data_IF_979523819963
#
_entry.id   IF_979523819963
#
_cell.length_a   1.000
_cell.length_b   1.000
_cell.length_c   1.000
_cell.angle_alpha   90.00
_cell.angle_beta   90.00
_cell.angle_gamma   90.00
#
_symmetry.space_group_name_H-M   'P 1'
#
loop_
_entity.id
_entity.type
_entity.pdbx_description
1 polymer ?
#
# COMPACT_ATOMS: atom_id res chain seq x y z
N UNK A 1 -32.65 17.36 -21.69
CA UNK A 1 -31.57 18.52 -21.80
C UNK A 1 -30.00 17.75 -22.70
N UNK A 2 -29.92 18.86 -23.66
CA UNK A 2 -28.70 18.42 -24.48
C UNK A 2 -27.59 19.05 -24.34
N UNK A 3 -26.40 18.13 -23.89
CA UNK A 3 -25.77 18.83 -23.86
C UNK A 3 -24.73 19.86 -24.99
N UNK A 4 -24.82 21.13 -24.82
CA UNK A 4 -24.30 21.60 -26.28
C UNK A 4 -22.81 20.88 -26.44
N UNK A 5 -22.82 20.91 -27.92
CA UNK A 5 -21.58 19.94 -28.58
C UNK A 5 -20.08 20.35 -27.86
N UNK A 6 -19.67 21.53 -27.94
CA UNK A 6 -18.87 22.81 -27.21
C UNK A 6 -18.71 22.33 -25.46
N UNK A 7 -19.70 21.86 -24.93
CA UNK A 7 -19.62 21.86 -23.65
C UNK A 7 -19.22 19.85 -23.34
N UNK A 8 -19.50 19.39 -24.57
CA UNK A 8 -19.02 17.94 -24.58
C UNK A 8 -17.56 18.19 -24.24
N UNK A 9 -16.96 18.66 -25.74
CA UNK A 9 -15.51 18.59 -26.06
C UNK A 9 -14.68 19.10 -24.42
N UNK A 10 -15.39 19.92 -23.79
CA UNK A 10 -14.66 20.53 -22.43
C UNK A 10 -14.94 19.32 -21.58
N UNK A 11 -16.12 18.81 -21.43
CA UNK A 11 -15.88 17.67 -20.35
C UNK A 11 -14.64 16.60 -20.90
N UNK A 12 -14.90 15.90 -21.97
CA UNK A 12 -14.02 15.23 -22.55
C UNK A 12 -12.37 15.40 -22.74
N UNK A 13 -12.32 16.93 -22.85
CA UNK A 13 -10.52 17.30 -22.48
C UNK A 13 -10.71 17.64 -20.71
N UNK A 14 -11.54 17.75 -20.06
CA UNK A 14 -11.11 17.82 -18.22
C UNK A 14 -10.80 16.50 -18.20
N UNK A 15 -11.97 15.53 -18.42
CA UNK A 15 -11.79 13.90 -18.25
C UNK A 15 -10.35 13.49 -18.23
N UNK A 16 -9.64 13.01 -19.92
CA UNK A 16 -8.91 13.36 -20.13
C UNK A 16 -7.50 14.01 -19.40
N UNK A 17 -7.67 15.02 -19.14
CA UNK A 17 -6.50 16.02 -17.99
C UNK A 17 -6.43 14.83 -16.89
N UNK A 18 -7.81 14.70 -16.27
CA UNK A 18 -7.53 14.19 -15.07
C UNK A 18 -7.68 13.17 -14.81
N UNK A 19 -7.98 12.08 -15.75
CA UNK A 19 -8.02 10.33 -15.58
C UNK A 19 -6.37 10.04 -15.63
N UNK A 20 -5.47 10.87 -16.16
CA UNK A 20 -4.08 10.37 -16.16
C UNK A 20 -3.17 10.29 -15.18
N UNK A 21 -3.52 11.49 -15.10
CA UNK A 21 -2.50 11.66 -13.17
C UNK A 21 -3.44 10.97 -12.79
N UNK A 22 -4.36 11.15 -12.09
CA UNK A 22 -5.11 10.28 -11.29
C UNK A 22 -5.20 8.56 -11.41
N UNK A 23 -4.77 8.05 -12.39
CA UNK A 23 -4.38 6.55 -12.99
C UNK A 23 -3.16 6.46 -12.11
N UNK A 24 -2.14 7.28 -12.68
CA UNK A 24 -0.57 7.07 -12.39
C UNK A 24 0.06 7.38 -10.91
N UNK A 25 -1.12 8.38 -10.27
CA UNK A 25 -0.73 8.54 -8.87
C UNK A 25 -1.61 6.88 -8.46
N UNK A 26 -2.76 6.51 -8.77
CA UNK A 26 -3.14 5.13 -8.45
C UNK A 26 -2.25 4.48 -8.16
N UNK A 27 -1.14 4.12 -9.27
CA UNK A 27 -0.65 3.16 -9.23
C UNK A 27 0.90 3.29 -8.40
N UNK A 28 1.31 4.49 -8.89
CA UNK A 28 2.20 4.91 -7.75
C UNK A 28 1.94 4.57 -5.94
N UNK A 29 0.64 4.93 -5.74
CA UNK A 29 -0.18 4.60 -4.13
C UNK A 29 0.03 2.92 -4.20
N UNK A 30 -0.32 2.46 -5.06
CA UNK A 30 -0.38 0.62 -5.46
C UNK A 30 0.86 0.13 -4.66
N UNK A 31 1.98 0.65 -5.84
CA UNK A 31 3.52 -0.10 -5.53
C UNK A 31 3.97 0.61 -4.14
N UNK A 32 3.25 1.94 -4.30
CA UNK A 32 4.00 2.40 -2.52
C UNK A 32 3.76 1.47 -1.24
N UNK A 33 2.36 0.98 -1.20
CA UNK A 33 1.66 0.22 -0.07
C UNK A 33 2.43 -1.07 -0.20
N UNK A 34 2.25 -1.53 -1.29
CA UNK A 34 3.16 -3.14 -1.63
C UNK A 34 4.74 -2.99 -0.89
N UNK A 35 5.17 -2.10 -1.78
CA UNK A 35 6.52 -1.81 -1.05
C UNK A 35 6.99 -1.35 0.73
N UNK A 36 5.99 -0.64 1.19
CA UNK A 36 6.26 -0.40 2.47
C UNK A 36 5.53 -1.47 3.07
N UNK A 37 4.52 -2.81 3.15
CA UNK A 37 4.60 -4.09 3.48
C UNK A 37 5.60 -4.63 3.67
N UNK A 38 6.35 -4.91 2.27
CA UNK A 38 7.63 -5.84 2.86
C UNK A 38 8.77 -4.78 3.61
N UNK A 39 8.87 -3.69 3.46
CA UNK A 39 10.05 -2.90 4.54
C UNK A 39 9.20 -3.45 5.84
N UNK A 40 8.04 -3.37 5.97
CA UNK A 40 7.79 -3.52 7.72
C UNK A 40 8.29 -4.53 7.84
N UNK A 41 8.49 -6.01 7.31
CA UNK A 41 7.86 -7.35 7.31
C UNK A 41 10.07 -6.96 7.45
N UNK A 42 10.83 -6.57 6.64
CA UNK A 42 12.36 -6.40 7.07
C UNK A 42 12.59 -5.78 8.62
N UNK A 43 11.79 -4.51 8.74
CA UNK A 43 11.89 -3.76 9.75
C UNK A 43 11.48 -5.19 11.00
N UNK A 44 10.42 -5.76 11.14
CA UNK A 44 9.82 -6.69 12.36
C UNK A 44 11.68 -7.61 12.22
N UNK A 45 11.52 -8.13 11.49
CA UNK A 45 13.00 -8.80 11.53
C UNK A 45 14.31 -8.48 12.13
N UNK A 46 14.49 -7.26 11.89
CA UNK A 46 15.77 -6.15 12.21
C UNK A 46 16.02 -5.94 13.54
N UNK A 47 14.61 -5.92 14.14
CA UNK A 47 14.27 -5.29 15.31
C UNK A 47 13.73 -6.40 16.47
N UNK A 48 14.10 -8.10 15.73
CA UNK A 48 13.65 -8.58 17.02
C UNK A 48 15.06 -9.05 17.48
N UNK A 49 14.29 -9.83 18.58
CA UNK A 49 15.47 -10.27 19.53
C UNK A 49 16.36 -11.82 18.86
N UNK A 50 17.51 -11.77 19.40
CA UNK A 50 18.46 -12.78 18.67
C UNK A 50 19.39 -13.48 19.31
N UNK A 51 18.66 -13.45 21.17
CA UNK A 51 19.42 -13.84 22.28
C UNK A 51 19.49 -15.12 22.71
N UNK A 52 18.18 -16.43 21.76
CA UNK A 52 18.61 -17.44 22.30
C UNK A 52 17.83 -17.89 20.72
N UNK A 53 18.52 -19.53 20.94
CA UNK A 53 17.56 -20.06 19.44
C UNK A 53 16.31 -19.97 19.18
N UNK A 54 15.30 -20.19 20.84
CA UNK A 54 14.00 -19.61 20.28
C UNK A 54 13.81 -18.51 20.11
N UNK A 55 14.12 -17.69 20.36
CA UNK A 55 13.40 -16.20 20.10
C UNK A 55 14.47 -15.97 18.52
N UNK A 56 15.51 -16.62 17.95
CA UNK A 56 15.54 -16.66 16.24
C UNK A 56 14.81 -17.73 15.68
N UNK A 57 14.20 -19.00 15.61
CA UNK A 57 13.12 -19.49 15.45
C UNK A 57 11.82 -18.85 15.47
N UNK A 58 11.47 -17.87 16.50
CA UNK A 58 10.27 -16.84 16.82
C UNK A 58 10.39 -15.84 15.48
N UNK A 59 11.28 -15.06 15.90
CA UNK A 59 11.69 -14.27 14.79
C UNK A 59 11.97 -14.30 13.06
N UNK A 60 12.04 -15.77 13.16
CA UNK A 60 12.17 -16.58 11.73
C UNK A 60 10.46 -17.01 11.37
N UNK A 61 9.49 -17.37 12.10
CA UNK A 61 8.53 -17.64 12.29
C UNK A 61 7.43 -16.17 12.21
N UNK A 62 7.83 -15.46 12.86
CA UNK A 62 7.17 -13.89 12.53
C UNK A 62 7.52 -13.27 11.32
N UNK A 63 8.83 -13.52 10.63
CA UNK A 63 8.59 -12.93 9.66
C UNK A 63 8.62 -13.89 7.95
N UNK A 64 8.45 -14.77 8.50
CA UNK A 64 7.66 -15.78 7.54
C UNK A 64 5.68 -15.47 7.11
N UNK A 65 5.25 -15.17 8.33
CA UNK A 65 3.91 -15.01 8.82
C UNK A 65 3.63 -13.78 7.94
N UNK A 66 4.90 -12.71 8.36
CA UNK A 66 4.46 -11.29 7.72
C UNK A 66 4.40 -10.84 6.06
N UNK A 67 5.93 -12.38 5.66
CA UNK A 67 5.83 -12.49 3.82
C UNK A 67 4.33 -12.58 3.50
N UNK A 68 3.52 -13.74 4.29
CA UNK A 68 3.02 -14.50 3.93
C UNK A 68 1.08 -13.54 3.72
N UNK A 69 1.57 -12.25 4.87
CA UNK A 69 0.34 -11.23 5.18
C UNK A 69 0.58 -10.26 4.35
N UNK A 70 1.78 -10.04 3.33
CA UNK A 70 1.92 -8.53 2.42
C UNK A 70 0.83 -9.62 1.41
N UNK A 71 0.46 -8.56 0.96
CA UNK A 71 -1.00 -8.88 -0.17
C UNK A 71 -1.10 -7.27 -0.85
N UNK A 72 0.01 -7.71 -3.06
CA UNK A 72 -0.45 -6.37 -3.58
C UNK A 72 -1.48 -5.71 -3.57
N UNK A 73 -2.77 -6.15 -3.57
CA UNK A 73 -4.29 -6.28 -3.61
C UNK A 73 -4.92 -5.17 -2.59
N UNK A 74 -3.77 -5.08 -1.56
CA UNK A 74 -4.85 -4.90 -0.05
C UNK A 74 -4.79 -2.96 -0.21
N UNK A 75 -6.59 -3.21 0.37
CA UNK A 75 -7.39 -1.67 0.01
C UNK A 75 -6.35 -0.93 1.06
N UNK A 76 -6.67 0.63 0.46
CA UNK A 76 -6.47 1.58 1.16
C UNK A 76 -6.12 1.85 2.87
N UNK A 77 -7.73 1.85 3.11
CA UNK A 77 -8.10 1.67 4.03
C UNK A 77 -7.63 0.29 4.84
N UNK A 78 -7.51 -0.86 4.96
CA UNK A 78 -6.89 -1.83 6.19
C UNK A 78 -5.34 -1.92 5.65
N UNK A 79 -4.99 -0.81 4.57
CA UNK A 79 -3.64 -0.82 4.86
C UNK A 79 -3.32 0.18 5.70
N UNK A 80 -3.99 1.17 5.82
CA UNK A 80 -3.70 2.39 6.77
C UNK A 80 -4.30 2.07 8.05
N UNK A 81 -5.11 1.49 8.54
CA UNK A 81 -5.74 0.84 9.14
C UNK A 81 -4.37 0.04 10.65
N UNK A 82 -3.47 -0.99 9.66
CA UNK A 82 -2.19 -1.66 10.13
C UNK A 82 -1.24 -0.84 10.24
N UNK A 83 -1.06 0.05 9.53
CA UNK A 83 -0.12 1.08 10.04
C UNK A 83 -0.17 2.00 10.93
N UNK A 84 -1.50 2.58 11.42
CA UNK A 84 -1.61 2.80 12.21
C UNK A 84 -1.77 2.48 13.93
N UNK A 85 -1.96 0.95 14.01
CA UNK A 85 -1.78 0.37 14.61
C UNK A 85 -0.08 0.00 14.93
N UNK A 86 0.50 -0.02 14.05
CA UNK A 86 1.82 -0.33 14.12
C UNK A 86 2.57 0.98 14.67
N UNK A 87 2.35 1.85 14.08
CA UNK A 87 2.64 3.67 14.76
C UNK A 87 2.33 4.00 16.04
N UNK A 88 1.50 2.99 16.65
CA UNK A 88 0.83 2.96 18.11
C UNK A 88 -0.27 4.28 18.26
N UNK A 89 -1.07 4.75 17.38
CA UNK A 89 -2.29 5.14 17.55
C UNK A 89 -3.60 4.49 17.56
#
# INVERSE_FOLDING_TARGET
MDIPLKYRAWFIAFGLLFSVPTSYLGYLWQTGKHAKQQVNCIEDIYTADYSSMETIELANANFMACQKAVDPNKGTVPFLRDELKRAGH
#
